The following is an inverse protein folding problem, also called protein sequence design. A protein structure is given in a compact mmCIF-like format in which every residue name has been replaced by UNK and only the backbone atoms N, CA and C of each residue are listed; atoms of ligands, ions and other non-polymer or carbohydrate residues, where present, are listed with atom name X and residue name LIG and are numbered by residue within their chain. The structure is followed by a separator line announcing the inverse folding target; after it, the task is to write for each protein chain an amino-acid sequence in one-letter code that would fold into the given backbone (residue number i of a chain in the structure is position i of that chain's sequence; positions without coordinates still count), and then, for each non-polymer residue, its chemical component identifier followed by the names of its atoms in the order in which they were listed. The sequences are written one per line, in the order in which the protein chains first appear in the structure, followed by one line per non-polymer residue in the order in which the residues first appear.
data_IF_466810616867
#
_entry.id   IF_466810616867
#
_cell.length_a   1.000
_cell.length_b   1.000
_cell.length_c   1.000
_cell.angle_alpha   90.00
_cell.angle_beta   90.00
_cell.angle_gamma   90.00
#
_symmetry.space_group_name_H-M   'P 1'
#
loop_
_entity.id
_entity.type
_entity.pdbx_description
1 polymer ?
#
# COMPACT_ATOMS: atom_id res chain seq x y z
N UNK A 1 11.31 -1.69 -5.00
CA UNK A 1 12.03 -0.56 -4.45
C UNK A 1 13.49 -0.54 -5.26
N UNK A 2 13.24 0.56 -6.24
CA UNK A 2 14.70 1.27 -7.17
C UNK A 2 15.01 2.22 -6.15
N UNK A 3 16.58 2.31 -5.39
CA UNK A 3 17.11 3.26 -4.67
C UNK A 3 17.97 3.94 -5.75
N UNK A 4 18.02 3.65 -6.81
CA UNK A 4 19.18 4.38 -7.94
C UNK A 4 18.08 5.93 -8.55
N UNK A 5 17.04 5.36 -8.56
CA UNK A 5 16.25 6.52 -9.29
C UNK A 5 15.82 7.29 -7.78
N UNK A 6 15.51 7.38 -6.42
CA UNK A 6 15.33 8.24 -5.07
C UNK A 6 16.81 9.00 -5.35
N UNK A 7 17.66 8.17 -5.57
CA UNK A 7 19.19 8.85 -5.27
C UNK A 7 19.10 10.34 -6.53
N UNK A 8 19.38 9.63 -7.46
CA UNK A 8 19.19 10.80 -8.26
C UNK A 8 18.32 12.08 -7.95
N UNK A 9 17.03 11.98 -7.72
CA UNK A 9 16.36 12.96 -7.72
C UNK A 9 16.79 13.47 -6.07
N UNK A 10 17.16 12.77 -4.93
CA UNK A 10 17.98 13.48 -4.31
C UNK A 10 18.73 14.69 -4.62
N UNK A 11 19.88 13.75 -5.21
CA UNK A 11 21.35 14.64 -5.63
C UNK A 11 20.36 15.86 -6.40
N UNK A 12 19.76 15.61 -7.39
CA UNK A 12 19.30 16.72 -8.43
C UNK A 12 19.11 17.92 -7.29
N UNK A 13 17.51 17.49 -6.30
CA UNK A 13 17.36 18.43 -5.26
C UNK A 13 18.21 19.57 -4.39
N UNK A 14 19.30 18.71 -4.17
CA UNK A 14 20.72 18.81 -3.95
C UNK A 14 21.34 20.15 -4.64
N UNK A 15 21.53 19.72 -5.70
CA UNK A 15 22.46 20.86 -6.46
C UNK A 15 21.86 22.10 -6.69
N UNK A 16 19.84 21.91 -6.98
CA UNK A 16 19.20 23.42 -7.40
C UNK A 16 18.78 23.51 -5.77
N UNK A 17 19.32 23.32 -4.60
CA UNK A 17 19.11 24.23 -3.44
C UNK A 17 17.37 24.20 -3.55
N UNK A 18 16.72 23.08 -3.83
CA UNK A 18 15.47 22.63 -2.97
C UNK A 18 15.39 22.56 -1.75
N UNK A 19 14.35 22.81 -1.25
CA UNK A 19 13.93 22.30 0.24
C UNK A 19 12.31 20.68 -0.40
N UNK A 20 13.47 20.14 0.56
CA UNK A 20 12.67 18.44 0.38
C UNK A 20 12.05 18.80 1.58
N UNK A 21 10.40 17.39 1.43
CA UNK A 21 9.91 17.07 2.47
C UNK A 21 9.47 15.72 2.71
N UNK A 22 9.34 15.07 3.26
CA UNK A 22 8.99 13.38 3.57
C UNK A 22 7.88 13.48 3.50
N UNK A 23 6.88 12.60 3.11
CA UNK A 23 6.12 12.32 3.83
C UNK A 23 5.73 10.84 4.04
N UNK A 24 5.36 10.35 5.23
CA UNK A 24 5.07 8.74 5.56
C UNK A 24 3.51 8.86 5.28
N UNK A 25 2.87 8.07 4.08
CA UNK A 25 1.50 8.21 3.68
C UNK A 25 1.20 6.15 4.12
N UNK A 26 0.67 6.48 5.21
CA UNK A 26 0.50 5.15 5.94
C UNK A 26 -0.66 4.87 4.77
N UNK A 27 -1.78 5.00 4.47
CA UNK A 27 -2.70 4.62 3.89
C UNK A 27 -2.73 4.31 2.46
N UNK A 28 -1.35 5.50 2.19
CA UNK A 28 -1.47 4.85 0.02
C UNK A 28 -1.79 3.56 0.07
N UNK A 29 -1.37 2.59 0.71
CA UNK A 29 -1.38 0.54 0.39
C UNK A 29 -2.96 0.28 0.39
N UNK A 30 -4.04 1.68 1.31
CA UNK A 30 -5.77 1.18 1.12
C UNK A 30 -6.13 2.13 0.42
N UNK A 31 -5.80 2.74 -0.48
CA UNK A 31 -6.93 3.37 -1.23
C UNK A 31 -6.30 2.84 -3.09
N UNK A 32 -5.74 1.58 -2.78
CA UNK A 32 -5.25 1.49 -4.65
C UNK A 32 -7.07 0.60 -4.75
N UNK A 33 -7.51 1.07 -6.27
CA UNK A 33 -8.67 0.46 -6.50
C UNK A 33 -8.41 -1.51 -7.11
N UNK A 34 -9.16 -2.34 -6.89
CA UNK A 34 -8.66 -3.32 -7.10
C UNK A 34 -8.93 -3.68 -8.28
N UNK A 35 -7.88 -4.21 -9.14
CA UNK A 35 -8.70 -4.22 -10.63
C UNK A 35 -9.22 -5.44 -10.72
N UNK A 36 -8.55 -6.74 -9.52
CA UNK A 36 -9.56 -8.00 -9.66
C UNK A 36 -10.16 -8.33 -7.84
N UNK A 37 -11.05 -9.20 -8.65
CA UNK A 37 -12.28 -9.61 -7.25
C UNK A 37 -11.16 -10.12 -6.34
N UNK A 38 -11.01 -10.05 -5.30
CA UNK A 38 -9.91 -10.46 -4.22
C UNK A 38 -11.03 -11.20 -2.93
N UNK A 39 -10.96 -12.25 -2.61
CA UNK A 39 -11.34 -12.94 -1.16
C UNK A 39 -10.40 -13.63 -0.41
N UNK A 40 -10.76 -12.97 0.87
CA UNK A 40 -10.20 -13.70 2.10
C UNK A 40 -10.82 -14.11 3.02
N UNK A 41 -10.00 -15.04 3.82
CA UNK A 41 -10.60 -15.79 4.80
C UNK A 41 -11.03 -14.54 5.86
N UNK A 42 -11.58 -14.77 7.08
CA UNK A 42 -12.07 -13.68 8.04
C UNK A 42 -10.18 -13.90 8.54
N UNK A 43 -10.11 -13.00 9.03
CA UNK A 43 -8.83 -12.81 9.84
C UNK A 43 -8.86 -13.59 11.88
N UNK A 44 -7.65 -13.46 11.83
CA UNK A 44 -7.68 -13.75 13.53
C UNK A 44 -8.33 -13.00 14.28
N UNK A 45 -8.68 -14.07 15.19
CA UNK A 45 -9.83 -12.88 16.01
C UNK A 45 -11.26 -11.98 15.89
N UNK A 46 -11.51 -12.68 14.46
CA UNK A 46 -12.72 -11.74 13.76
C UNK A 46 -13.81 -12.84 13.31
N UNK A 47 -14.68 -13.61 13.79
CA UNK A 47 -15.19 -14.76 13.25
C UNK A 47 -16.45 -14.34 13.40
N UNK A 48 -17.32 -14.31 11.95
CA UNK A 48 -18.65 -13.71 12.20
C UNK A 48 -18.91 -15.21 11.13
N UNK A 49 -20.43 -15.47 11.52
CA UNK A 49 -21.31 -16.35 10.74
C UNK A 49 -20.35 -17.88 10.68
N UNK A 50 -20.55 -18.24 9.29
CA UNK A 50 -20.02 -19.79 9.06
C UNK A 50 -18.76 -19.73 9.03
N UNK A 51 -17.70 -21.05 9.15
CA UNK A 51 -16.23 -21.17 9.44
C UNK A 51 -16.20 -21.20 7.60
N UNK A 52 -17.13 -20.72 6.57
CA UNK A 52 -16.48 -21.03 5.38
C UNK A 52 -16.90 -19.79 4.62
N UNK A 53 -17.15 -18.79 5.14
CA UNK A 53 -17.66 -17.36 4.80
C UNK A 53 -16.26 -16.54 4.48
N UNK A 54 -16.29 -15.95 3.66
CA UNK A 54 -15.20 -15.20 2.96
C UNK A 54 -16.01 -13.90 3.42
N UNK A 55 -14.69 -12.66 3.07
CA UNK A 55 -15.10 -11.53 2.84
C UNK A 55 -14.22 -10.87 1.12
N UNK A 56 -15.01 -10.14 1.14
CA UNK A 56 -14.15 -9.13 -0.51
C UNK A 56 -14.12 -8.83 -0.26
N UNK A 57 -12.37 -8.30 -0.26
CA UNK A 57 -12.19 -7.27 -0.92
C UNK A 57 -12.30 -6.10 -1.31
N UNK A 58 -12.23 -4.34 -0.83
CA UNK A 58 -12.83 -3.52 -1.50
C UNK A 58 -12.12 -2.80 -1.59
N UNK A 59 -10.94 -2.89 -1.28
CA UNK A 59 -9.17 -2.04 -1.41
C UNK A 59 -8.43 -2.88 -1.46
N UNK A 60 -7.28 -2.41 -1.97
CA UNK A 60 -5.97 -3.25 -1.72
C UNK A 60 -5.48 -2.99 -0.17
N UNK A 61 -4.86 -4.22 -0.12
CA UNK A 61 -4.01 -4.15 1.35
C UNK A 61 -2.71 -4.30 1.31
N UNK A 62 -1.91 -4.01 1.65
CA UNK A 62 -0.38 -4.21 2.10
C UNK A 62 -0.05 -5.47 1.67
N UNK A 63 0.97 -5.60 0.47
CA UNK A 63 1.54 -7.25 0.65
C UNK A 63 0.37 -7.73 -0.32
N UNK A 64 -0.58 -7.30 -1.33
CA UNK A 64 -0.93 -7.91 -2.34
C UNK A 64 -0.09 -8.19 -3.88
N UNK A 65 -0.21 -8.87 -3.71
CA UNK A 65 0.62 -8.68 -5.48
C UNK A 65 0.19 -9.37 -6.51
#
# INVERSE_FOLDING_TARGET
FRPASLRLIIALAAREGYKMRSVDISSAFTYGELEEEIYMRQPEGYHIGSPNMVFRLRKSLYGLK
#
